data_IF_064554697171
#
_entry.id   IF_064554697171
#
_cell.length_a   1.000
_cell.length_b   1.000
_cell.length_c   1.000
_cell.angle_alpha   90.00
_cell.angle_beta   90.00
_cell.angle_gamma   90.00
#
_symmetry.space_group_name_H-M   'P 1'
#
loop_
_entity.id
_entity.type
_entity.pdbx_description
1 polymer ?
#
# COMPACT_ATOMS: atom_id res chain seq x y z
N UNK A 1 53.91 -30.27 24.51
CA UNK A 1 53.75 -31.84 23.59
C UNK A 1 52.02 -32.47 23.71
N UNK A 2 51.44 -32.10 22.75
CA UNK A 2 51.72 -32.01 21.25
C UNK A 2 50.68 -30.86 20.75
N UNK A 3 51.09 -30.38 19.42
CA UNK A 3 50.91 -29.27 18.50
C UNK A 3 49.95 -30.85 17.64
N UNK A 4 48.33 -30.37 17.52
CA UNK A 4 48.38 -31.15 15.92
C UNK A 4 47.62 -29.89 15.23
N UNK A 5 47.62 -29.06 13.80
CA UNK A 5 47.81 -28.05 13.26
C UNK A 5 46.52 -28.96 11.95
N UNK A 6 45.64 -28.20 11.95
CA UNK A 6 44.97 -29.03 10.64
C UNK A 6 44.08 -27.74 9.65
N UNK A 7 44.65 -27.52 8.62
CA UNK A 7 44.73 -26.26 7.82
C UNK A 7 43.17 -26.50 7.30
N UNK A 8 43.16 -25.46 6.25
CA UNK A 8 41.95 -24.86 5.84
C UNK A 8 41.77 -25.24 4.28
N UNK A 9 40.40 -26.55 4.03
CA UNK A 9 39.97 -26.28 2.81
C UNK A 9 38.42 -26.05 3.21
N UNK A 10 37.35 -26.09 1.79
CA UNK A 10 37.92 -25.00 0.21
C UNK A 10 36.84 -24.28 0.20
N UNK A 11 36.73 -22.94 -0.45
CA UNK A 11 35.56 -22.29 -0.76
C UNK A 11 35.25 -22.03 -2.25
N UNK A 12 34.15 -22.95 -1.88
CA UNK A 12 33.06 -23.04 -2.96
C UNK A 12 32.41 -21.99 -3.52
N UNK A 13 32.43 -21.36 -4.77
CA UNK A 13 31.81 -19.93 -4.80
C UNK A 13 30.18 -20.75 -6.11
N UNK A 14 29.37 -20.67 -5.44
CA UNK A 14 28.13 -21.10 -6.23
C UNK A 14 27.40 -19.78 -7.57
N UNK A 15 28.07 -19.94 -8.63
CA UNK A 15 27.50 -19.44 -9.99
C UNK A 15 26.19 -18.64 -9.76
N UNK A 16 25.84 -17.44 -10.10
CA UNK A 16 24.73 -16.72 -10.49
C UNK A 16 24.21 -17.66 -12.16
N UNK A 17 23.15 -18.37 -12.21
CA UNK A 17 22.56 -18.30 -13.41
C UNK A 17 21.65 -17.83 -13.92
N UNK A 18 21.61 -16.23 -14.19
CA UNK A 18 20.70 -15.57 -14.86
C UNK A 18 20.17 -15.76 -16.58
N UNK A 19 19.12 -16.77 -16.15
CA UNK A 19 18.32 -17.15 -17.55
C UNK A 19 17.59 -15.31 -17.77
N UNK A 20 17.79 -15.14 -19.24
CA UNK A 20 17.07 -14.05 -19.71
C UNK A 20 15.67 -15.09 -20.29
N UNK A 21 14.70 -14.65 -20.41
CA UNK A 21 13.46 -14.74 -20.85
C UNK A 21 13.53 -13.99 -21.46
N UNK A 22 13.59 -14.09 -23.17
CA UNK A 22 13.55 -13.07 -24.10
C UNK A 22 11.81 -13.52 -25.08
N UNK A 23 10.63 -12.02 -24.98
CA UNK A 23 9.89 -12.52 -25.50
C UNK A 23 9.71 -11.81 -26.93
N UNK A 24 9.08 -13.06 -27.84
CA UNK A 24 9.48 -12.42 -29.27
C UNK A 24 8.38 -11.42 -29.91
N UNK A 25 8.68 -10.49 -30.59
CA UNK A 25 8.48 -9.49 -31.24
C UNK A 25 7.04 -10.14 -32.27
N UNK A 26 6.55 -9.25 -32.20
CA UNK A 26 5.29 -9.82 -33.77
C UNK A 26 5.53 -8.80 -34.71
N UNK A 27 5.15 -9.72 -35.89
CA UNK A 27 5.51 -9.01 -37.45
C UNK A 27 4.50 -8.38 -37.45
N UNK A 28 4.54 -7.22 -38.51
CA UNK A 28 3.54 -6.14 -38.98
C UNK A 28 3.00 -6.89 -40.54
N UNK A 29 2.23 -7.57 -40.99
CA UNK A 29 1.08 -7.98 -41.61
C UNK A 29 0.05 -6.78 -42.15
N UNK A 30 0.47 -6.38 -43.55
CA UNK A 30 0.14 -5.20 -44.38
C UNK A 30 -1.09 -6.06 -45.09
N UNK A 31 -1.97 -5.29 -45.36
CA UNK A 31 -3.20 -4.70 -46.58
C UNK A 31 -4.11 -5.98 -46.56
N UNK A 32 -5.50 -5.45 -47.53
CA UNK A 32 -5.63 -4.18 -48.52
C UNK A 32 -6.92 -3.68 -48.48
N UNK A 33 -6.66 -2.62 -49.12
CA UNK A 33 -7.69 -2.08 -49.80
C UNK A 33 -9.20 -2.47 -50.68
N UNK A 34 -9.75 -1.48 -50.33
CA UNK A 34 -11.32 -2.04 -51.31
C UNK A 34 -11.60 -0.47 -51.83
N UNK A 35 -11.17 -0.34 -53.30
CA UNK A 35 -12.21 0.75 -54.21
C UNK A 35 -13.05 0.65 -54.56
N UNK A 36 -14.38 1.56 -54.34
CA UNK A 36 -15.61 0.99 -54.95
C UNK A 36 -15.91 2.68 -55.33
N UNK A 37 -15.92 3.14 -56.56
CA UNK A 37 -16.34 4.06 -57.21
C UNK A 37 -18.02 3.83 -57.45
N UNK A 38 -18.68 4.73 -57.53
CA UNK A 38 -19.39 5.34 -58.50
C UNK A 38 -20.64 5.91 -58.41
N UNK A 39 -20.70 7.26 -59.24
CA UNK A 39 -22.37 8.00 -59.27
C UNK A 39 -22.20 9.35 -59.33
N UNK A 40 -21.87 9.38 -60.11
CA UNK A 40 -22.08 11.05 -60.71
C UNK A 40 -23.10 11.32 -61.07
N UNK A 41 -24.07 12.73 -60.72
CA UNK A 41 -25.56 12.69 -61.68
C UNK A 41 -24.89 14.56 -61.29
N UNK A 42 -24.41 15.32 -62.51
CA UNK A 42 -24.41 16.51 -62.81
C UNK A 42 -26.36 17.11 -62.98
N UNK A 43 -26.16 18.18 -61.89
CA UNK A 43 -27.31 19.34 -62.82
C UNK A 43 -27.32 20.45 -62.11
N UNK A 44 -27.50 20.80 -63.60
CA UNK A 44 -26.91 22.44 -63.21
C UNK A 44 -27.84 23.56 -62.34
N UNK A 45 -26.80 24.54 -61.94
CA UNK A 45 -27.37 25.90 -61.82
C UNK A 45 -28.66 26.38 -61.63
N UNK A 46 -29.00 27.41 -60.34
CA UNK A 46 -29.19 28.28 -60.48
C UNK A 46 -28.81 29.38 -59.02
N UNK A 47 -27.86 30.36 -59.76
CA UNK A 47 -27.46 31.45 -58.96
C UNK A 47 -28.24 32.40 -58.57
N UNK A 48 -28.18 32.49 -56.79
CA UNK A 48 -29.15 33.51 -56.52
C UNK A 48 -28.20 34.12 -55.48
N UNK A 49 -27.59 35.06 -55.59
CA UNK A 49 -27.41 35.89 -54.54
C UNK A 49 -27.92 36.49 -53.17
N UNK A 50 -27.94 36.13 -52.41
CA UNK A 50 -27.83 36.62 -51.01
C UNK A 50 -27.10 37.13 -50.08
N UNK A 51 -26.47 39.01 -49.97
CA UNK A 51 -25.96 39.20 -48.81
C UNK A 51 -26.03 39.20 -47.65
N UNK A 52 -25.32 38.28 -47.16
CA UNK A 52 -25.33 37.98 -45.62
C UNK A 52 -23.91 37.87 -45.24
N UNK A 53 -23.65 38.65 -44.27
CA UNK A 53 -22.06 39.10 -43.32
C UNK A 53 -22.24 37.96 -42.51
N UNK A 54 -21.29 37.51 -42.24
CA UNK A 54 -20.94 36.81 -41.74
C UNK A 54 -21.23 36.94 -40.02
N UNK A 55 -22.16 36.57 -39.71
CA UNK A 55 -22.18 36.53 -38.35
C UNK A 55 -21.15 35.36 -37.83
N UNK A 56 -20.19 35.47 -36.63
CA UNK A 56 -19.51 34.85 -35.79
C UNK A 56 -20.20 34.34 -34.72
N UNK A 57 -20.93 32.86 -35.08
CA UNK A 57 -21.48 32.35 -33.64
C UNK A 57 -20.34 32.26 -33.18
N UNK A 58 -20.60 32.71 -31.82
CA UNK A 58 -19.40 32.11 -30.88
C UNK A 58 -19.22 30.67 -30.40
N UNK A 59 -17.84 30.26 -30.86
CA UNK A 59 -17.40 29.01 -30.89
C UNK A 59 -17.88 28.88 -29.57
N UNK A 60 -19.30 27.76 -29.47
CA UNK A 60 -19.11 26.84 -28.02
C UNK A 60 -18.13 25.98 -27.30
N UNK A 61 -17.41 26.93 -26.79
CA UNK A 61 -16.42 26.56 -25.91
C UNK A 61 -17.27 24.87 -25.16
N UNK A 62 -16.82 24.00 -25.66
CA UNK A 62 -16.87 22.72 -24.87
C UNK A 62 -15.82 22.46 -23.72
N UNK A 63 -16.73 22.62 -22.99
CA UNK A 63 -15.77 22.70 -21.34
C UNK A 63 -14.90 21.57 -21.46
N UNK A 64 -13.90 21.03 -21.23
CA UNK A 64 -12.90 19.96 -21.21
C UNK A 64 -13.88 19.29 -19.87
N UNK A 65 -13.99 18.15 -19.80
CA UNK A 65 -14.06 17.71 -18.26
C UNK A 65 -12.82 17.84 -17.34
N UNK A 66 -12.95 18.73 -16.29
CA UNK A 66 -11.96 18.93 -15.41
C UNK A 66 -11.09 17.48 -15.35
N UNK A 67 -9.84 17.76 -15.45
CA UNK A 67 -8.40 16.40 -15.39
C UNK A 67 -8.79 16.31 -14.07
N UNK A 68 -8.54 14.90 -13.69
CA UNK A 68 -8.28 14.63 -12.21
C UNK A 68 -7.06 13.76 -12.42
N UNK A 69 -6.54 14.23 -11.22
CA UNK A 69 -4.59 14.25 -11.10
C UNK A 69 -4.72 13.26 -10.37
N UNK A 70 -3.75 12.26 -9.43
CA UNK A 70 -3.37 11.38 -8.64
C UNK A 70 -1.73 11.09 -9.06
N UNK A 71 -1.62 10.89 -7.34
CA UNK A 71 -0.18 10.34 -7.11
C UNK A 71 0.30 9.14 -6.93
N UNK A 72 1.53 8.82 -7.34
CA UNK A 72 1.40 6.93 -6.57
C UNK A 72 2.98 6.77 -6.28
N UNK A 73 3.43 7.28 -4.95
CA UNK A 73 4.68 6.53 -4.41
C UNK A 73 5.30 5.52 -4.99
N UNK A 74 4.80 4.66 -5.77
CA UNK A 74 6.16 4.23 -6.23
C UNK A 74 6.69 2.57 -6.01
N UNK A 75 6.31 2.16 -4.83
CA UNK A 75 6.87 0.69 -4.56
C UNK A 75 6.18 -0.42 -4.30
N UNK A 76 5.48 -1.17 -3.82
CA UNK A 76 4.67 -2.10 -3.34
C UNK A 76 3.21 -2.12 -3.94
N UNK A 77 2.81 -2.51 -5.04
CA UNK A 77 1.26 -2.63 -5.77
C UNK A 77 0.98 -1.11 -6.49
N UNK A 78 1.97 -0.39 -6.58
CA UNK A 78 1.80 0.92 -7.45
C UNK A 78 1.46 0.88 -8.62
N UNK A 79 1.80 -0.40 -9.25
CA UNK A 79 0.82 -0.59 -10.73
C UNK A 79 -0.35 -0.90 -10.54
N UNK A 80 -0.75 -1.82 -9.69
CA UNK A 80 -2.15 -1.98 -9.99
C UNK A 80 -2.98 -0.63 -9.48
N UNK A 81 -2.76 0.54 -8.89
CA UNK A 81 -3.15 1.27 -8.59
C UNK A 81 -3.06 1.90 -9.84
N UNK A 82 -2.16 2.06 -10.78
CA UNK A 82 -2.34 3.21 -11.74
C UNK A 82 -2.85 2.91 -13.01
N UNK A 83 -2.78 1.94 -12.77
CA UNK A 83 -3.34 0.62 -14.18
C UNK A 83 -5.07 1.20 -14.46
N UNK A 84 -5.44 0.97 -13.13
CA UNK A 84 -6.68 1.35 -12.77
C UNK A 84 -7.61 2.68 -13.03
N UNK A 85 -6.36 3.70 -12.26
CA UNK A 85 -6.53 4.94 -12.66
C UNK A 85 -6.55 5.78 -14.07
N UNK A 86 -5.48 5.28 -14.72
CA UNK A 86 -5.09 5.26 -16.04
C UNK A 86 -5.97 5.31 -16.89
N UNK A 87 -7.08 4.07 -16.73
CA UNK A 87 -7.60 3.54 -17.32
C UNK A 87 -9.33 4.05 -17.10
N UNK A 88 -9.01 4.96 -15.76
CA UNK A 88 -10.59 5.53 -15.40
C UNK A 88 -10.34 7.18 -16.18
N UNK A 89 -9.54 7.41 -16.72
CA UNK A 89 -8.85 8.75 -17.38
C UNK A 89 -7.93 9.30 -16.05
N UNK A 90 -7.72 9.32 -15.33
CA UNK A 90 -7.29 9.78 -14.32
C UNK A 90 -5.66 10.41 -14.86
N UNK A 91 -5.22 11.72 -14.22
CA UNK A 91 -3.53 11.54 -15.13
C UNK A 91 -2.43 11.89 -13.55
N UNK A 92 -1.59 10.82 -13.97
CA UNK A 92 -0.29 10.53 -13.08
C UNK A 92 0.51 11.82 -12.82
N UNK A 93 0.35 12.31 -11.61
CA UNK A 93 1.41 13.16 -11.12
C UNK A 93 2.74 12.74 -10.98
N UNK A 94 3.88 13.18 -11.39
CA UNK A 94 4.55 12.80 -10.76
C UNK A 94 5.77 13.73 -9.15
N UNK A 95 5.40 15.29 -9.73
CA UNK A 95 5.57 15.94 -8.04
C UNK A 95 4.39 15.55 -7.36
N UNK A 96 5.07 15.40 -6.17
CA UNK A 96 4.30 15.11 -4.64
C UNK A 96 3.87 16.30 -3.90
N UNK A 97 4.73 17.24 -4.31
CA UNK A 97 4.52 18.75 -3.78
C UNK A 97 2.98 19.38 -4.14
N UNK A 98 2.91 18.72 -5.28
CA UNK A 98 1.43 18.95 -5.84
C UNK A 98 0.10 19.06 -4.64
N UNK A 99 -0.65 20.07 -4.78
CA UNK A 99 -2.08 19.86 -4.17
C UNK A 99 -3.29 19.72 -4.70
N UNK A 100 -3.03 19.67 -6.04
CA UNK A 100 -4.45 20.06 -6.52
C UNK A 100 -4.53 18.11 -7.31
N UNK A 101 -4.48 16.81 -6.55
CA UNK A 101 -4.45 15.81 -6.59
C UNK A 101 -6.16 15.41 -6.09
N UNK A 102 -6.48 14.42 -6.74
CA UNK A 102 -8.29 13.89 -6.32
C UNK A 102 -7.65 12.55 -5.35
N UNK A 103 -6.85 12.00 -5.50
CA UNK A 103 -5.75 10.58 -5.01
C UNK A 103 -4.55 10.70 -4.35
N UNK A 104 -3.98 10.63 -3.35
CA UNK A 104 -2.71 10.12 -3.27
C UNK A 104 -2.35 8.91 -2.67
N UNK A 105 -1.29 8.11 -3.21
CA UNK A 105 -1.50 6.76 -3.15
C UNK A 105 -0.03 6.55 -2.55
N UNK A 106 0.45 6.26 -1.80
CA UNK A 106 1.88 5.62 -0.54
C UNK A 106 2.17 4.87 -0.33
N UNK A 107 2.64 4.31 -0.19
CA UNK A 107 2.87 3.06 0.93
C UNK A 107 3.31 3.50 2.18
N UNK A 108 4.19 4.25 2.31
CA UNK A 108 4.67 4.92 3.96
C UNK A 108 4.14 5.96 4.36
N UNK A 109 3.85 6.40 5.28
CA UNK A 109 3.17 7.42 6.09
C UNK A 109 4.22 8.72 5.95
N UNK A 110 4.36 10.01 5.02
CA UNK A 110 4.60 10.72 5.50
C UNK A 110 4.13 11.89 6.43
N UNK A 111 4.11 12.77 7.52
CA UNK A 111 3.75 13.73 8.12
C UNK A 111 2.79 14.86 6.60
N UNK A 112 3.82 15.03 5.98
CA UNK A 112 3.48 16.30 5.02
C UNK A 112 1.74 15.89 4.39
N UNK A 113 2.00 14.52 3.93
CA UNK A 113 0.90 14.68 3.62
C UNK A 113 -0.76 14.74 3.91
N UNK A 114 -0.66 14.93 5.00
CA UNK A 114 -2.24 15.00 5.77
C UNK A 114 -2.27 16.57 6.44
N UNK A 115 -0.90 17.09 6.59
CA UNK A 115 -0.87 18.99 7.01
C UNK A 115 -1.67 19.48 5.89
N UNK A 116 -1.64 19.15 4.80
CA UNK A 116 -2.28 20.39 3.64
C UNK A 116 -3.75 19.30 3.08
N UNK A 117 -3.92 18.47 3.41
CA UNK A 117 -5.35 17.54 3.42
C UNK A 117 -6.22 18.13 2.92
N UNK A 118 -7.16 18.50 2.26
CA UNK A 118 -8.14 19.15 2.02
C UNK A 118 -9.91 17.90 2.11
N UNK A 119 -10.34 17.79 2.82
CA UNK A 119 -11.55 17.23 3.10
C UNK A 119 -12.66 17.49 2.47
N UNK A 120 -13.40 16.24 1.82
CA UNK A 120 -14.56 16.42 0.93
C UNK A 120 -13.68 16.60 -0.49
N UNK A 121 -12.87 17.35 -0.92
CA UNK A 121 -11.57 17.11 -1.83
C UNK A 121 -10.91 16.33 -2.18
N UNK A 122 -9.79 15.96 -1.41
CA UNK A 122 -8.79 14.81 -2.09
C UNK A 122 -9.24 13.58 -0.98
N UNK A 123 -8.71 12.25 -1.44
CA UNK A 123 -8.23 11.27 -0.65
C UNK A 123 -7.11 10.97 -0.33
N UNK A 124 -6.92 10.36 0.43
CA UNK A 124 -5.52 9.37 1.31
C UNK A 124 -5.41 8.32 1.08
N UNK A 125 -5.33 7.12 1.20
CA UNK A 125 -5.16 6.12 1.01
C UNK A 125 -4.68 5.07 3.13
N UNK A 126 -4.65 6.24 3.34
CA UNK A 126 -4.12 5.73 5.03
C UNK A 126 -5.08 7.31 5.79
N UNK A 127 -5.70 6.50 7.34
CA UNK A 127 -5.94 7.08 8.27
C UNK A 127 -4.85 7.57 8.81
N UNK A 128 -4.79 9.12 9.43
CA UNK A 128 -4.09 9.62 10.61
C UNK A 128 -3.88 8.67 11.99
N UNK A 129 -2.60 8.81 11.94
CA UNK A 129 -2.77 7.47 13.19
C UNK A 129 -3.03 6.07 13.33
N UNK A 130 -3.65 5.40 12.36
CA UNK A 130 -3.67 4.22 12.63
C UNK A 130 -2.55 3.28 13.37
N UNK A 131 -1.47 3.75 13.55
CA UNK A 131 -0.38 2.52 14.84
C UNK A 131 -1.09 2.09 15.86
N UNK A 132 -2.02 2.41 16.22
CA UNK A 132 -2.77 1.91 17.12
C UNK A 132 -3.75 0.69 17.23
N UNK A 133 -3.66 0.18 15.55
CA UNK A 133 -4.38 -0.54 15.33
C UNK A 133 -3.82 -1.87 14.20
N UNK A 134 -2.76 -0.81 13.87
CA UNK A 134 -1.53 -1.76 12.57
C UNK A 134 -0.28 -1.98 13.06
N UNK A 135 -0.26 -1.67 14.43
CA UNK A 135 1.45 -2.17 14.77
C UNK A 135 0.94 -3.25 16.12
N UNK A 136 1.77 -4.10 16.77
CA UNK A 136 1.42 -5.01 17.56
C UNK A 136 1.03 -4.74 18.83
N UNK A 137 2.31 -3.30 18.93
CA UNK A 137 1.82 -2.82 20.69
C UNK A 137 0.81 -1.60 20.23
N UNK A 138 0.49 -1.44 19.10
CA UNK A 138 -0.58 -0.20 19.33
C UNK A 138 -1.64 -1.36 19.66
N UNK A 139 -2.14 -2.31 18.59
CA UNK A 139 -3.33 -2.73 18.82
C UNK A 139 -3.41 -3.62 20.81
N UNK A 140 -2.48 -4.03 20.97
CA UNK A 140 -2.30 -4.31 22.54
C UNK A 140 -2.94 -3.84 23.23
N UNK A 141 -1.95 -2.42 23.79
CA UNK A 141 -1.85 -0.83 24.49
C UNK A 141 -3.48 -0.60 24.40
N UNK A 142 -4.32 -0.46 22.85
CA UNK A 142 -5.43 0.28 22.64
C UNK A 142 -6.23 -0.52 22.87
N UNK A 143 -6.29 -2.01 23.10
CA UNK A 143 -7.35 -3.10 23.36
C UNK A 143 -7.18 -2.81 25.24
N UNK A 144 -6.04 -3.21 25.70
CA UNK A 144 -5.84 -2.80 27.17
C UNK A 144 -6.86 -1.54 27.66
N UNK A 145 -6.24 -0.38 27.10
CA UNK A 145 -6.32 0.81 27.33
C UNK A 145 -8.22 1.07 27.14
N UNK A 146 -8.56 0.68 26.32
CA UNK A 146 -9.97 0.21 25.76
C UNK A 146 -11.07 -0.28 27.14
N UNK A 147 -10.43 -1.60 27.39
CA UNK A 147 -10.86 -2.50 28.51
C UNK A 147 -10.59 -1.89 29.95
N UNK A 148 -9.66 -0.69 30.22
CA UNK A 148 -9.86 -0.14 31.72
C UNK A 148 -10.52 0.47 31.71
N UNK A 149 -10.67 1.29 30.44
CA UNK A 149 -11.51 2.96 30.34
C UNK A 149 -13.27 2.66 30.72
N UNK A 150 -13.52 1.40 29.96
CA UNK A 150 -14.95 0.68 29.92
C UNK A 150 -15.13 -0.16 31.10
N UNK A 151 -14.59 -0.68 31.82
CA UNK A 151 -14.61 -0.79 33.28
C UNK A 151 -14.97 0.04 34.31
N UNK A 152 -14.39 1.44 34.23
CA UNK A 152 -14.66 2.85 35.09
C UNK A 152 -16.10 3.15 34.50
N UNK A 153 -16.80 2.69 33.52
CA UNK A 153 -17.56 4.27 33.09
C UNK A 153 -18.77 3.08 32.76
N UNK A 154 -18.51 1.57 32.59
CA UNK A 154 -19.69 0.98 32.30
C UNK A 154 -20.35 0.11 33.83
N UNK A 155 -20.32 1.04 35.20
CA UNK A 155 -20.62 0.26 36.20
C UNK A 155 -22.13 -0.35 35.90
N UNK A 156 -22.34 -1.76 36.01
CA UNK A 156 -23.52 -2.41 36.36
C UNK A 156 -24.01 -2.72 34.45
N UNK A 157 -23.53 -2.51 33.59
CA UNK A 157 -23.54 -2.79 32.20
C UNK A 157 -22.71 -4.52 31.77
N UNK A 158 -23.59 -5.40 31.27
CA UNK A 158 -22.60 -6.18 30.58
C UNK A 158 -22.12 -5.94 29.47
N UNK A 159 -20.48 -6.34 29.77
CA UNK A 159 -19.54 -6.08 28.35
C UNK A 159 -20.34 -7.40 27.37
N UNK A 160 -19.91 -6.59 26.50
CA UNK A 160 -20.16 -7.26 25.07
C UNK A 160 -19.09 -8.58 25.42
N UNK A 161 -17.63 -8.37 25.26
CA UNK A 161 -16.10 -9.53 25.48
C UNK A 161 -15.44 -8.14 25.94
N UNK A 162 -14.22 -9.23 26.82
CA UNK A 162 -13.03 -8.39 27.50
C UNK A 162 -12.28 -8.86 26.00
N UNK A 163 -11.31 -8.04 25.67
CA UNK A 163 -10.01 -8.77 25.23
C UNK A 163 -9.34 -9.82 25.22
N UNK A 164 -9.05 -10.49 26.52
CA UNK A 164 -8.16 -11.57 26.83
C UNK A 164 -9.40 -12.79 26.38
N UNK A 165 -10.49 -12.47 25.67
CA UNK A 165 -11.16 -13.27 25.39
C UNK A 165 -10.75 -13.68 23.77
N UNK A 166 -10.04 -12.96 23.33
CA UNK A 166 -9.80 -13.22 21.19
C UNK A 166 -8.32 -12.63 21.19
N UNK A 167 -7.50 -12.30 22.31
CA UNK A 167 -6.21 -11.77 22.25
C UNK A 167 -5.59 -12.78 22.74
N UNK A 168 -4.48 -13.79 22.65
CA UNK A 168 -4.14 -14.46 23.26
C UNK A 168 -3.20 -13.78 24.25
N UNK A 169 -2.99 -14.44 25.62
CA UNK A 169 -2.06 -14.15 26.22
C UNK A 169 -0.38 -13.42 26.07
N UNK A 170 0.09 -11.69 25.95
CA UNK A 170 0.69 -11.49 25.45
C UNK A 170 1.50 -10.39 26.80
N UNK A 171 2.87 -10.23 26.43
CA UNK A 171 3.72 -9.39 27.01
C UNK A 171 4.31 -8.50 26.81
N UNK A 172 4.91 -7.49 27.10
CA UNK A 172 5.89 -6.22 26.93
C UNK A 172 7.01 -6.84 26.70
N UNK A 173 7.88 -7.57 26.32
CA UNK A 173 9.43 -7.23 27.33
C UNK A 173 9.91 -6.33 27.11
N UNK A 174 9.42 -4.77 26.34
CA UNK A 174 10.16 -4.08 26.40
C UNK A 174 9.43 -2.96 27.30
N UNK A 175 8.16 -3.46 28.37
CA UNK A 175 8.10 -2.98 29.90
C UNK A 175 8.68 -3.86 30.92
N UNK A 176 9.42 -3.13 32.11
CA UNK A 176 9.90 -3.82 32.58
C UNK A 176 8.84 -5.00 33.42
N UNK A 177 8.16 -4.30 34.33
CA UNK A 177 6.77 -5.00 35.13
C UNK A 177 6.12 -6.13 33.98
N UNK A 178 5.87 -5.76 32.66
CA UNK A 178 5.06 -6.99 31.82
C UNK A 178 6.26 -8.07 31.79
N UNK A 179 7.70 -7.52 31.23
CA UNK A 179 8.92 -8.49 31.36
C UNK A 179 8.68 -9.29 32.37
N UNK A 180 8.80 -8.58 33.75
CA UNK A 180 8.77 -9.71 35.10
C UNK A 180 7.81 -10.59 35.13
N UNK A 181 6.57 -10.34 35.02
CA UNK A 181 5.04 -10.81 34.45
C UNK A 181 5.32 -11.85 33.83
N UNK A 182 6.13 -11.75 32.62
CA UNK A 182 5.62 -13.06 31.85
C UNK A 182 6.82 -14.06 32.45
N UNK A 183 7.92 -13.41 33.18
CA UNK A 183 8.87 -14.59 33.49
C UNK A 183 8.58 -15.21 34.54
N UNK A 184 7.51 -14.80 35.59
CA UNK A 184 7.23 -14.82 36.73
C UNK A 184 6.01 -16.18 36.33
N UNK A 185 4.96 -15.69 35.42
CA UNK A 185 4.17 -16.48 34.47
C UNK A 185 4.88 -17.90 33.84
N UNK A 186 6.11 -17.81 32.95
CA UNK A 186 6.61 -18.89 31.99
C UNK A 186 6.42 -20.46 32.75
N UNK A 187 6.34 -21.38 32.28
CA UNK A 187 6.57 -22.80 32.77
C UNK A 187 7.50 -23.39 31.49
N UNK A 188 8.61 -23.45 32.05
CA UNK A 188 9.03 -24.74 31.02
C UNK A 188 8.89 -25.58 30.62
N UNK A 189 8.81 -25.69 29.45
CA UNK A 189 8.30 -26.66 28.21
C UNK A 189 7.03 -26.42 27.43
N UNK A 190 6.35 -24.66 27.98
CA UNK A 190 5.60 -23.76 27.30
C UNK A 190 5.90 -23.33 25.96
N UNK A 191 5.23 -23.42 24.88
CA UNK A 191 5.36 -22.66 23.76
C UNK A 191 4.90 -21.17 23.83
N UNK A 192 5.87 -20.29 23.79
CA UNK A 192 5.52 -18.87 23.17
C UNK A 192 6.19 -18.00 21.98
N UNK A 193 6.02 -17.18 21.58
CA UNK A 193 5.90 -16.17 20.32
C UNK A 193 6.30 -14.89 20.72
N UNK A 194 7.84 -14.92 20.46
CA UNK A 194 7.93 -13.33 20.68
C UNK A 194 8.23 -12.72 19.34
N UNK A 195 7.52 -11.37 18.49
CA UNK A 195 7.42 -10.62 17.58
C UNK A 195 7.82 -9.29 18.01
N UNK A 196 8.88 -8.94 17.18
CA UNK A 196 9.47 -7.48 17.39
C UNK A 196 8.26 -6.37 16.80
N UNK A 197 8.16 -5.42 17.30
CA UNK A 197 7.10 -4.24 17.01
C UNK A 197 6.92 -3.36 15.37
N UNK A 198 8.12 -3.51 15.11
CA UNK A 198 8.32 -3.20 13.98
C UNK A 198 8.54 -3.72 12.03
N UNK A 199 8.70 -5.08 12.18
CA UNK A 199 8.93 -5.87 11.34
C UNK A 199 7.51 -6.88 10.94
N UNK A 200 7.35 -6.89 9.46
CA UNK A 200 6.32 -7.53 8.97
C UNK A 200 6.78 -8.45 7.81
N UNK A 201 6.48 -9.59 7.63
CA UNK A 201 6.97 -10.84 6.89
C UNK A 201 7.69 -12.09 7.86
N UNK A 202 7.28 -11.85 9.20
CA UNK A 202 7.45 -12.78 9.72
C UNK A 202 9.42 -12.79 10.59
N UNK A 203 10.00 -11.93 9.72
CA UNK A 203 11.38 -11.45 9.84
C UNK A 203 11.62 -11.08 11.55
N UNK A 204 12.45 -11.90 12.24
CA UNK A 204 12.48 -11.58 13.78
C UNK A 204 11.56 -12.37 14.41
N UNK A 205 10.51 -13.08 14.41
CA UNK A 205 9.59 -13.85 14.54
C UNK A 205 10.88 -14.90 16.00
N UNK A 206 10.76 -15.27 16.90
CA UNK A 206 11.52 -16.43 17.58
C UNK A 206 10.15 -17.12 18.07
N UNK A 207 10.76 -18.27 18.64
CA UNK A 207 9.68 -18.80 19.66
C UNK A 207 10.43 -19.74 20.95
N UNK A 208 9.78 -19.64 22.17
CA UNK A 208 10.68 -20.14 22.86
C UNK A 208 9.74 -20.90 23.53
N UNK A 209 10.40 -21.91 23.92
CA UNK A 209 10.00 -23.46 24.46
C UNK A 209 10.85 -23.62 25.70
N UNK A 210 11.89 -23.40 25.69
CA UNK A 210 12.78 -23.58 27.28
C UNK A 210 13.10 -22.64 28.17
N UNK A 211 13.44 -22.92 28.99
CA UNK A 211 14.22 -21.80 30.40
C UNK A 211 15.70 -21.30 29.51
N UNK A 212 16.03 -21.94 28.54
CA UNK A 212 16.91 -21.65 28.22
C UNK A 212 16.99 -20.19 27.28
N UNK A 213 15.77 -20.39 26.37
CA UNK A 213 15.26 -19.04 25.63
C UNK A 213 14.77 -18.14 26.05
N UNK A 214 14.16 -18.62 27.11
CA UNK A 214 13.93 -17.27 28.52
C UNK A 214 15.06 -16.45 28.79
N UNK A 215 16.19 -17.36 28.85
CA UNK A 215 17.49 -16.48 29.55
C UNK A 215 18.04 -16.14 28.05
N UNK A 216 17.95 -15.72 26.87
CA UNK A 216 18.15 -15.20 25.68
C UNK A 216 17.64 -13.64 25.54
N UNK A 217 16.53 -13.59 26.17
CA UNK A 217 15.76 -12.75 26.64
C UNK A 217 15.34 -11.81 27.51
N UNK A 218 16.16 -12.27 28.32
CA UNK A 218 15.83 -11.60 30.24
C UNK A 218 16.36 -9.89 29.90
#
# INVERSE_FOLDING_TARGET
MENEQIEPKSNETEEKVTQDVKCPQKDDEKRPSVDEEIGEDERNDEVEENDSTPTIQPRRRFRSKPKIYFYVGGGNGAQLVEDNLTALGWERMHDKTREDYKLKWCEVKSHNNYHSFREGEQLCYQIPNNKLLTTKIGLLTTLQEYDRVMNKVKKGKPRIMRYQDFIPETYRLDVKDDREAFFETYVDGELWISKPTGMNQGKGIYLIRSLADVVKIQ
#
